data_IF_971409812398
#
_entry.id   IF_971409812398
#
_cell.length_a   1.000
_cell.length_b   1.000
_cell.length_c   1.000
_cell.angle_alpha   90.00
_cell.angle_beta   90.00
_cell.angle_gamma   90.00
#
_symmetry.space_group_name_H-M   'P 1'
#
loop_
_entity.id
_entity.type
_entity.pdbx_description
1 polymer ?
#
# COMPACT_ATOMS: atom_id res chain seq x y z
N UNK A 1 -33.67 -1.60 31.40
CA UNK A 1 -33.32 -2.48 30.00
C UNK A 1 -32.19 -3.16 30.77
N UNK A 2 -32.21 -4.11 30.22
CA UNK A 2 -30.15 -4.96 30.16
C UNK A 2 -29.57 -4.32 29.78
N UNK A 3 -28.71 -4.12 30.69
CA UNK A 3 -27.07 -3.36 29.82
C UNK A 3 -26.43 -4.63 29.38
N UNK A 4 -26.27 -4.57 28.27
CA UNK A 4 -25.42 -6.12 27.46
C UNK A 4 -23.90 -5.50 27.06
N UNK A 5 -22.84 -6.83 27.31
CA UNK A 5 -21.57 -6.46 27.09
C UNK A 5 -21.55 -6.37 25.83
N UNK A 6 -19.82 -5.37 26.11
CA UNK A 6 -19.40 -5.78 24.09
C UNK A 6 -18.29 -5.97 24.14
N UNK A 7 -18.06 -7.00 23.52
CA UNK A 7 -16.54 -7.34 23.16
C UNK A 7 -16.19 -6.93 22.20
N UNK A 8 -14.84 -6.19 22.39
CA UNK A 8 -13.92 -5.65 21.23
C UNK A 8 -14.22 -6.47 20.14
N UNK A 9 -13.36 -7.83 20.22
CA UNK A 9 -13.19 -8.35 19.47
C UNK A 9 -14.63 -8.69 18.55
N UNK A 10 -15.83 -9.01 18.88
CA UNK A 10 -16.93 -9.05 18.42
C UNK A 10 -17.37 -8.03 17.17
N UNK A 11 -16.88 -6.85 17.78
CA UNK A 11 -17.33 -5.63 17.28
C UNK A 11 -16.39 -5.26 16.53
N UNK A 12 -15.16 -5.79 16.22
CA UNK A 12 -14.44 -5.57 14.97
C UNK A 12 -13.73 -6.23 13.82
N UNK A 13 -14.28 -7.55 13.94
CA UNK A 13 -15.26 -8.44 13.14
C UNK A 13 -16.48 -8.13 11.69
N UNK A 14 -17.32 -7.12 12.82
CA UNK A 14 -18.39 -6.40 11.41
C UNK A 14 -17.77 -5.57 10.86
N UNK A 15 -17.90 -5.29 9.74
CA UNK A 15 -16.98 -4.19 8.96
C UNK A 15 -18.30 -3.09 9.34
N UNK A 16 -17.65 -1.61 9.53
CA UNK A 16 -18.59 -0.31 9.91
C UNK A 16 -19.83 0.11 8.94
N UNK A 17 -20.59 0.04 9.60
CA UNK A 17 -21.77 0.69 8.68
C UNK A 17 -20.89 2.30 7.61
N UNK A 18 -21.57 1.97 7.06
CA UNK A 18 -21.36 3.60 6.54
C UNK A 18 -22.15 5.00 7.14
N UNK A 19 -22.30 6.37 6.26
CA UNK A 19 -22.66 7.18 7.33
C UNK A 19 -24.08 7.10 6.99
N UNK A 20 -24.50 6.42 5.61
CA UNK A 20 -25.91 6.61 4.62
C UNK A 20 -26.50 5.33 4.97
N UNK A 21 -25.72 3.90 5.13
CA UNK A 21 -26.51 3.01 6.19
C UNK A 21 -26.76 2.82 7.21
N UNK A 22 -26.02 3.43 7.84
CA UNK A 22 -26.27 4.15 9.62
C UNK A 22 -27.79 4.73 9.49
N UNK A 23 -27.42 6.02 9.03
CA UNK A 23 -29.14 6.92 8.99
C UNK A 23 -30.16 5.75 8.87
N UNK A 24 -30.40 5.02 7.60
CA UNK A 24 -31.31 4.29 7.21
C UNK A 24 -31.88 3.54 8.24
N UNK A 25 -30.52 2.54 8.82
CA UNK A 25 -30.97 1.57 9.70
C UNK A 25 -31.72 2.56 10.74
N UNK A 26 -31.32 3.65 11.01
CA UNK A 26 -31.87 4.43 12.76
C UNK A 26 -33.08 4.91 12.31
N UNK A 27 -33.31 5.21 10.85
CA UNK A 27 -34.80 5.71 10.12
C UNK A 27 -35.80 4.28 10.23
N UNK A 28 -34.99 3.52 10.13
CA UNK A 28 -36.05 2.15 9.82
C UNK A 28 -36.56 1.82 11.35
N UNK A 29 -35.41 1.47 12.57
CA UNK A 29 -35.86 1.28 13.60
C UNK A 29 -36.73 2.41 14.19
N UNK A 30 -36.35 3.69 14.16
CA UNK A 30 -37.49 4.71 14.86
C UNK A 30 -39.14 4.45 13.93
N UNK A 31 -39.16 4.19 12.70
CA UNK A 31 -40.53 3.65 12.39
C UNK A 31 -41.22 2.61 12.40
N UNK A 32 -40.09 1.23 12.48
CA UNK A 32 -40.93 -0.14 12.79
C UNK A 32 -40.82 -0.67 14.00
N UNK A 33 -39.57 -0.10 14.51
CA UNK A 33 -39.06 -0.84 15.87
C UNK A 33 -38.00 -2.33 15.26
N UNK A 34 -37.67 -2.79 16.54
CA UNK A 34 -36.36 -3.30 16.52
C UNK A 34 -37.00 -4.80 15.98
N UNK A 35 -37.45 -4.79 14.73
CA UNK A 35 -37.63 -5.90 14.31
C UNK A 35 -36.69 -7.66 14.57
N UNK A 36 -35.30 -7.14 14.33
CA UNK A 36 -34.55 -7.99 13.78
C UNK A 36 -33.58 -8.49 15.71
N UNK A 37 -33.34 -9.67 16.26
CA UNK A 37 -33.26 -9.67 17.37
C UNK A 37 -31.24 -9.39 17.61
N UNK A 38 -31.25 -9.37 18.45
CA UNK A 38 -29.84 -8.69 19.12
C UNK A 38 -28.93 -10.11 19.45
N UNK A 39 -28.12 -10.65 18.53
CA UNK A 39 -27.75 -11.94 18.84
C UNK A 39 -26.62 -11.71 20.18
N UNK A 40 -26.41 -12.54 20.86
CA UNK A 40 -25.73 -13.09 22.20
C UNK A 40 -25.00 -14.07 22.47
N UNK A 41 -23.93 -13.67 23.14
CA UNK A 41 -23.02 -15.28 23.89
C UNK A 41 -22.85 -14.78 24.99
N UNK A 42 -22.53 -15.44 26.27
CA UNK A 42 -22.67 -15.38 27.38
C UNK A 42 -23.03 -13.61 28.01
N UNK A 43 -23.94 -13.26 27.13
CA UNK A 43 -23.87 -11.79 27.83
C UNK A 43 -23.28 -10.86 26.92
N UNK A 44 -22.99 -11.38 25.95
CA UNK A 44 -21.99 -10.42 25.34
C UNK A 44 -22.59 -10.10 23.81
N UNK A 45 -22.79 -8.93 22.78
CA UNK A 45 -23.28 -8.61 22.17
C UNK A 45 -22.55 -9.52 20.66
N UNK A 46 -23.08 -10.28 20.02
CA UNK A 46 -22.51 -11.03 18.98
C UNK A 46 -22.40 -10.38 17.70
N UNK A 47 -23.68 -10.04 17.23
CA UNK A 47 -24.43 -8.76 16.09
C UNK A 47 -25.35 -8.84 16.60
N UNK A 48 -25.43 -7.30 15.68
CA UNK A 48 -26.97 -6.16 16.18
C UNK A 48 -26.08 -5.00 16.92
N UNK A 49 -24.88 -4.94 17.10
CA UNK A 49 -24.00 -3.90 17.82
C UNK A 49 -24.66 -2.40 17.09
N UNK A 50 -25.11 -2.07 16.00
CA UNK A 50 -25.47 -0.62 15.56
C UNK A 50 -27.24 -0.49 16.25
N UNK A 51 -27.89 -2.19 15.94
CA UNK A 51 -29.03 -1.75 16.26
C UNK A 51 -29.08 -1.89 18.05
N UNK A 52 -28.56 -2.21 18.75
CA UNK A 52 -28.34 -1.91 20.16
C UNK A 52 -28.30 -0.68 20.26
N UNK A 53 -27.07 -0.54 20.37
CA UNK A 53 -26.49 1.16 20.00
C UNK A 53 -28.51 2.38 19.95
N UNK A 54 -28.71 2.00 19.07
CA UNK A 54 -30.07 2.92 18.52
C UNK A 54 -31.16 2.37 18.77
N UNK A 55 -31.36 1.03 19.88
CA UNK A 55 -32.71 0.95 20.39
C UNK A 55 -32.17 1.56 21.68
N UNK A 56 -31.05 1.74 22.57
CA UNK A 56 -30.72 2.10 23.98
C UNK A 56 -30.80 3.39 23.90
N UNK A 57 -30.45 4.04 22.59
CA UNK A 57 -30.35 5.67 22.76
C UNK A 57 -32.13 5.89 22.72
N UNK A 58 -32.68 5.54 22.05
CA UNK A 58 -34.07 5.64 21.63
C UNK A 58 -35.08 5.14 22.53
N UNK A 59 -34.66 4.21 23.47
CA UNK A 59 -35.38 3.83 24.51
C UNK A 59 -36.54 2.73 23.69
N UNK A 60 -36.32 2.37 22.62
CA UNK A 60 -36.67 1.16 22.18
C UNK A 60 -36.52 -0.62 22.52
N UNK A 61 -38.11 -0.98 22.73
CA UNK A 61 -37.43 -2.41 23.17
C UNK A 61 -36.98 -3.16 21.94
N UNK A 62 -35.66 -4.01 22.12
CA UNK A 62 -35.63 -5.36 21.53
C UNK A 62 -35.29 -6.50 21.99
N UNK A 63 -35.36 -7.38 21.04
CA UNK A 63 -35.39 -8.70 21.51
C UNK A 63 -33.93 -9.28 21.73
N UNK A 64 -33.66 -9.94 22.77
CA UNK A 64 -32.21 -10.49 22.69
C UNK A 64 -32.29 -12.24 22.43
N UNK A 65 -31.33 -12.63 21.67
CA UNK A 65 -31.48 -14.19 21.52
C UNK A 65 -29.96 -14.84 21.75
N UNK A 66 -29.95 -15.62 22.63
CA UNK A 66 -28.90 -16.28 22.68
C UNK A 66 -28.47 -17.36 21.66
N UNK A 67 -26.86 -17.50 21.30
CA UNK A 67 -26.65 -18.27 20.48
C UNK A 67 -26.06 -19.55 21.26
N UNK A 68 -26.28 -20.89 20.92
CA UNK A 68 -25.73 -22.04 20.93
C UNK A 68 -24.69 -22.57 19.86
N UNK A 69 -23.47 -21.99 21.12
CA UNK A 69 -22.35 -21.96 20.69
C UNK A 69 -21.39 -22.88 21.86
N UNK A 70 -20.23 -23.58 21.70
CA UNK A 70 -19.82 -23.68 22.94
C UNK A 70 -18.11 -23.51 23.14
N UNK A 71 -17.92 -22.65 22.09
CA UNK A 71 -16.63 -22.12 22.43
C UNK A 71 -16.44 -20.60 21.66
N UNK A 72 -15.85 -19.60 22.24
CA UNK A 72 -15.40 -18.84 21.74
C UNK A 72 -15.35 -18.27 20.57
N UNK A 73 -14.11 -19.52 19.77
CA UNK A 73 -13.34 -19.71 18.51
C UNK A 73 -15.05 -19.44 17.66
N UNK A 74 -16.06 -20.78 17.95
CA UNK A 74 -16.97 -21.16 17.07
C UNK A 74 -17.77 -19.69 16.86
N UNK A 75 -18.03 -18.72 17.75
CA UNK A 75 -18.65 -17.85 17.67
C UNK A 75 -17.81 -16.67 16.97
N UNK A 76 -16.79 -16.37 16.71
CA UNK A 76 -15.95 -15.67 15.89
C UNK A 76 -16.50 -16.17 14.65
N UNK A 77 -15.98 -17.71 14.86
CA UNK A 77 -16.18 -18.14 13.29
C UNK A 77 -17.54 -17.95 12.85
N UNK A 78 -19.28 -18.11 13.49
CA UNK A 78 -20.50 -17.94 13.03
C UNK A 78 -20.13 -16.25 12.99
N UNK A 79 -19.68 -15.02 13.79
CA UNK A 79 -19.83 -13.86 13.20
C UNK A 79 -18.85 -13.59 11.64
N UNK A 80 -18.10 -14.31 11.41
CA UNK A 80 -17.24 -14.25 10.13
C UNK A 80 -17.76 -14.51 9.11
N UNK A 81 -18.82 -15.94 8.92
CA UNK A 81 -19.73 -16.76 8.27
C UNK A 81 -20.99 -15.80 8.18
N UNK A 82 -21.50 -15.01 8.93
CA UNK A 82 -22.36 -14.06 8.76
C UNK A 82 -22.10 -12.68 8.17
N UNK A 83 -21.25 -12.41 8.37
CA UNK A 83 -20.64 -11.26 7.75
C UNK A 83 -20.14 -11.97 5.99
N UNK A 84 -19.91 -12.55 5.60
CA UNK A 84 -19.20 -12.83 4.47
C UNK A 84 -20.32 -13.30 3.56
N UNK A 85 -21.67 -13.41 4.15
CA UNK A 85 -23.30 -14.01 3.53
C UNK A 85 -23.57 -12.56 3.42
N UNK A 86 -22.90 -11.31 3.60
CA UNK A 86 -23.78 -10.46 3.73
C UNK A 86 -23.37 -9.68 2.10
N UNK A 87 -24.14 -9.51 1.41
CA UNK A 87 -24.20 -8.84 -0.32
C UNK A 87 -23.39 -7.90 -0.05
N UNK A 88 -23.83 -6.82 0.46
CA UNK A 88 -22.86 -5.58 0.56
C UNK A 88 -22.06 -5.43 1.30
N UNK A 89 -20.54 -6.24 1.24
CA UNK A 89 -19.38 -5.38 1.73
C UNK A 89 -18.23 -5.53 0.61
N UNK A 90 -17.67 -4.50 0.73
CA UNK A 90 -16.26 -4.39 -0.08
C UNK A 90 -15.76 -5.54 -0.11
N UNK A 91 -14.66 -6.07 -1.23
CA UNK A 91 -13.92 -6.90 -1.73
C UNK A 91 -12.55 -6.74 -0.67
N UNK A 92 -12.19 -5.73 -0.10
CA UNK A 92 -11.36 -5.73 1.18
C UNK A 92 -11.76 -5.99 2.28
N UNK A 93 -13.17 -5.83 2.98
CA UNK A 93 -13.93 -6.02 3.78
C UNK A 93 -13.87 -7.83 3.95
N UNK A 94 -14.35 -8.02 2.78
CA UNK A 94 -14.47 -9.34 2.77
C UNK A 94 -13.54 -10.49 2.73
N UNK A 95 -12.06 -10.04 2.57
CA UNK A 95 -10.68 -10.23 2.17
C UNK A 95 -10.45 -10.22 3.51
N UNK A 96 -10.57 -9.44 4.02
CA UNK A 96 -10.07 -9.27 6.05
C UNK A 96 -10.66 -10.31 6.56
N UNK A 97 -12.12 -10.58 6.50
CA UNK A 97 -12.68 -11.51 7.17
C UNK A 97 -12.49 -12.80 6.89
N UNK A 98 -12.19 -12.70 5.44
CA UNK A 98 -11.19 -14.28 5.22
C UNK A 98 -10.01 -14.76 5.93
N UNK A 99 -9.08 -13.38 5.40
CA UNK A 99 -7.72 -13.72 6.56
C UNK A 99 -7.98 -14.31 8.23
N UNK A 100 -8.98 -13.54 8.39
CA UNK A 100 -9.13 -13.62 9.88
C UNK A 100 -9.98 -15.13 10.25
N UNK A 101 -10.68 -15.46 9.13
CA UNK A 101 -11.00 -16.92 9.39
C UNK A 101 -9.97 -17.68 9.07
N UNK A 102 -9.16 -17.69 8.55
CA UNK A 102 -7.79 -18.69 8.14
C UNK A 102 -6.93 -18.44 9.84
N UNK A 103 -6.84 -17.16 10.22
CA UNK A 103 -6.11 -17.57 11.47
C UNK A 103 -6.71 -18.00 12.36
N UNK A 104 -8.14 -17.85 12.53
CA UNK A 104 -8.51 -18.64 13.68
C UNK A 104 -8.88 -19.86 13.56
N UNK A 105 -8.70 -20.78 11.56
CA UNK A 105 -9.06 -22.13 11.81
C UNK A 105 -7.79 -22.61 12.08
N UNK A 106 -6.69 -22.17 11.91
CA UNK A 106 -4.92 -22.57 12.31
C UNK A 106 -5.39 -22.50 13.57
N UNK A 107 -5.37 -22.05 14.55
CA UNK A 107 -5.65 -22.06 15.75
C UNK A 107 -6.12 -23.28 16.45
N UNK A 108 -7.01 -23.65 15.75
CA UNK A 108 -7.92 -25.04 16.10
C UNK A 108 -7.03 -26.33 16.26
N UNK A 109 -6.16 -25.98 14.96
CA UNK A 109 -5.50 -27.49 14.31
C UNK A 109 -4.38 -28.09 15.13
N UNK A 110 -4.23 -26.99 16.35
CA UNK A 110 -3.09 -27.35 16.97
C UNK A 110 -2.90 -28.53 18.54
N UNK A 111 -4.85 -28.53 18.49
CA UNK A 111 -4.85 -29.28 20.25
C UNK A 111 -6.15 -30.88 19.01
N UNK A 112 -5.10 -31.40 18.75
CA UNK A 112 -5.48 -33.50 18.36
C UNK A 112 -4.80 -34.08 19.43
N UNK A 113 -5.62 -34.28 20.85
CA UNK A 113 -5.05 -34.64 22.01
C UNK A 113 -5.22 -36.32 21.79
N UNK A 114 -5.06 -36.75 20.46
CA UNK A 114 -5.71 -38.02 19.51
C UNK A 114 -4.28 -38.70 19.40
N UNK A 115 -3.13 -38.74 19.60
CA UNK A 115 -2.09 -39.36 19.33
C UNK A 115 -0.82 -39.54 20.47
N UNK A 116 -1.40 -40.91 21.20
CA UNK A 116 -0.59 -41.28 21.54
C UNK A 116 0.22 -41.90 21.08
N UNK A 117 1.64 -41.78 21.01
CA UNK A 117 3.12 -42.58 21.20
C UNK A 117 2.86 -43.38 19.78
N UNK A 118 3.38 -42.67 19.05
CA UNK A 118 4.34 -43.48 17.78
C UNK A 118 5.18 -42.41 17.66
N UNK A 119 6.38 -43.04 17.54
CA UNK A 119 7.94 -42.87 17.63
C UNK A 119 7.84 -42.08 15.85
N UNK A 120 7.93 -40.73 15.96
CA UNK A 120 8.47 -40.33 14.47
C UNK A 120 9.32 -40.72 13.54
N UNK A 121 9.09 -41.67 12.88
CA UNK A 121 10.49 -42.48 11.46
C UNK A 121 11.35 -40.98 11.20
N UNK A 122 12.35 -41.45 11.36
CA UNK A 122 13.71 -40.25 10.60
C UNK A 122 13.16 -40.23 9.42
N UNK A 123 13.29 -38.95 9.25
CA UNK A 123 13.50 -38.50 7.84
C UNK A 123 11.78 -37.70 7.11
N UNK A 124 11.13 -36.37 7.81
CA UNK A 124 10.13 -35.46 7.41
C UNK A 124 10.40 -34.49 7.53
N UNK A 125 11.78 -33.87 6.72
CA UNK A 125 11.74 -32.57 6.96
C UNK A 125 10.53 -31.64 5.91
N UNK A 126 10.08 -30.47 6.41
CA UNK A 126 8.75 -29.04 5.99
C UNK A 126 7.98 -29.28 5.50
N UNK A 127 7.99 -30.54 4.49
CA UNK A 127 6.81 -30.53 3.54
C UNK A 127 5.36 -30.77 3.29
N UNK A 128 4.92 -31.03 4.69
CA UNK A 128 3.98 -31.15 5.36
C UNK A 128 2.98 -30.39 5.53
N UNK A 129 3.71 -28.87 6.40
CA UNK A 129 2.83 -27.57 6.74
C UNK A 129 2.44 -27.30 5.66
N UNK A 130 3.03 -26.64 4.45
CA UNK A 130 2.91 -25.85 3.46
C UNK A 130 1.82 -26.47 2.73
N UNK A 131 1.89 -27.95 2.42
CA UNK A 131 0.90 -28.28 1.71
C UNK A 131 -0.34 -28.24 2.05
N UNK A 132 -0.33 -28.33 2.98
CA UNK A 132 -1.98 -28.13 4.06
C UNK A 132 -2.56 -26.66 4.87
N UNK A 133 -1.42 -25.94 4.69
CA UNK A 133 -1.67 -24.57 4.17
C UNK A 133 -1.92 -23.87 2.63
N UNK A 134 -1.50 -24.70 1.76
CA UNK A 134 -2.19 -24.30 0.42
C UNK A 134 -3.22 -25.23 -0.19
N UNK A 135 -3.30 -26.19 0.74
CA UNK A 135 -5.03 -26.61 0.71
C UNK A 135 -5.89 -25.59 1.37
N UNK A 136 -6.11 -25.57 2.82
CA UNK A 136 -7.10 -24.40 3.90
C UNK A 136 -7.08 -22.93 2.52
N UNK A 137 -6.01 -22.53 1.79
CA UNK A 137 -5.91 -21.23 1.13
C UNK A 137 -6.70 -21.22 -0.26
N UNK A 138 -6.83 -22.80 -0.59
CA UNK A 138 -7.44 -22.99 -1.76
C UNK A 138 -9.01 -23.25 -1.57
N UNK A 139 -8.78 -23.93 -0.69
CA UNK A 139 -10.61 -24.26 -0.19
C UNK A 139 -11.52 -22.47 0.22
N UNK A 140 -10.79 -22.05 1.07
CA UNK A 140 -10.89 -20.95 1.38
C UNK A 140 -11.31 -19.68 0.33
N UNK A 141 -10.25 -19.68 -0.72
CA UNK A 141 -10.59 -18.56 -2.23
C UNK A 141 -11.53 -19.26 -2.98
N UNK A 142 -11.90 -20.93 -2.93
CA UNK A 142 -13.28 -20.94 -3.46
C UNK A 142 -14.53 -20.74 -2.68
N UNK A 143 -14.30 -20.64 -1.50
CA UNK A 143 -15.58 -20.14 -0.73
C UNK A 143 -16.15 -19.03 -0.66
N UNK A 144 -15.45 -18.12 -0.93
CA UNK A 144 -15.27 -17.00 -0.58
C UNK A 144 -15.38 -15.49 -1.92
N UNK A 145 -15.48 -16.27 -2.87
CA UNK A 145 -15.71 -15.78 -4.44
C UNK A 145 -14.03 -14.67 -4.39
N UNK A 146 -13.33 -14.78 -3.77
CA UNK A 146 -12.10 -14.19 -3.97
C UNK A 146 -11.08 -15.11 -4.01
N UNK A 147 -10.09 -14.47 -5.22
CA UNK A 147 -8.81 -15.25 -6.13
C UNK A 147 -7.89 -14.83 -5.17
N UNK A 148 -6.90 -15.76 -4.91
CA UNK A 148 -5.82 -16.18 -4.27
C UNK A 148 -4.66 -14.77 -4.27
N UNK A 149 -4.70 -14.00 -5.50
CA UNK A 149 -3.75 -13.11 -5.87
C UNK A 149 -4.31 -11.93 -5.31
N UNK A 150 -5.57 -11.70 -4.82
CA UNK A 150 -6.65 -10.78 -4.10
C UNK A 150 -6.46 -10.74 -2.86
N UNK A 151 -6.57 -12.10 -2.57
CA UNK A 151 -6.06 -12.12 -0.78
C UNK A 151 -4.93 -11.97 -0.44
N UNK A 152 -3.47 -12.22 -1.12
CA UNK A 152 -2.04 -11.80 -1.02
C UNK A 152 -1.78 -10.89 -1.11
N UNK A 153 -2.65 -9.48 -2.02
CA UNK A 153 -2.66 -7.76 -2.04
C UNK A 153 -3.31 -7.79 -0.53
N UNK A 154 -4.45 -8.39 -0.25
CA UNK A 154 -5.05 -7.51 0.93
C UNK A 154 -3.99 -7.99 2.19
N UNK A 155 -3.67 -8.99 2.28
CA UNK A 155 -2.93 -8.81 3.50
C UNK A 155 -1.68 -8.00 3.53
N UNK A 156 -1.10 -7.75 2.44
CA UNK A 156 0.04 -6.74 2.39
C UNK A 156 -0.73 -5.40 2.46
N UNK A 157 -1.65 -4.88 2.22
CA UNK A 157 -2.17 -3.69 2.50
C UNK A 157 -2.29 -3.68 3.95
N UNK A 158 -2.95 -4.34 4.68
CA UNK A 158 -2.97 -4.53 6.09
C UNK A 158 -2.06 -4.25 6.53
N UNK A 159 -0.90 -5.10 6.10
CA UNK A 159 0.68 -4.80 7.20
C UNK A 159 1.00 -3.17 6.88
N UNK A 160 0.34 -2.48 5.36
CA UNK A 160 1.51 -1.55 5.05
C UNK A 160 0.59 -0.50 4.91
N UNK A 161 -0.62 -0.32 4.97
CA UNK A 161 -1.33 0.74 4.57
C UNK A 161 -2.12 1.35 5.33
N UNK A 162 -1.88 3.13 5.32
CA UNK A 162 -2.35 3.78 6.39
C UNK A 162 -4.47 3.77 6.88
N UNK A 163 -4.26 4.06 8.21
CA UNK A 163 -5.75 3.98 8.28
C UNK A 163 -6.81 4.77 6.67
N UNK A 164 -6.23 5.92 6.53
CA UNK A 164 -7.30 6.14 5.74
C UNK A 164 -7.33 5.76 4.43
N UNK A 165 -6.15 4.96 4.00
CA UNK A 165 -5.91 3.98 2.93
C UNK A 165 -7.15 2.70 3.08
N UNK A 166 -7.04 2.39 4.42
CA UNK A 166 -8.12 1.46 4.72
C UNK A 166 -9.43 1.51 4.43
N UNK A 167 -9.77 2.86 5.14
CA UNK A 167 -11.17 3.43 5.34
C UNK A 167 -11.68 3.59 3.69
N UNK A 168 -10.84 4.12 2.68
CA UNK A 168 -11.27 4.55 1.24
C UNK A 168 -11.60 3.46 0.57
N UNK A 169 -10.72 1.93 0.94
CA UNK A 169 -11.19 0.47 0.37
C UNK A 169 -12.44 0.08 0.89
N UNK A 170 -12.65 0.33 2.21
CA UNK A 170 -13.75 -0.40 2.64
C UNK A 170 -15.07 0.38 2.72
N UNK A 171 -14.92 1.90 2.18
CA UNK A 171 -16.33 2.75 1.20
C UNK A 171 -15.81 2.06 -0.06
N UNK A 172 -15.35 1.33 -0.86
CA UNK A 172 -15.14 1.17 -1.77
C UNK A 172 -14.50 2.38 -2.83
N UNK A 173 -13.87 3.52 -2.53
CA UNK A 173 -13.58 4.58 -2.83
C UNK A 173 -12.48 4.58 -3.81
N UNK A 174 -11.82 3.64 -3.65
CA UNK A 174 -10.58 3.03 -4.34
C UNK A 174 -10.08 1.67 -4.57
N UNK A 175 -9.72 0.95 -5.25
CA UNK A 175 -9.62 -0.22 -5.23
C UNK A 175 -8.51 -1.14 -4.60
N UNK A 176 -8.55 -2.19 -4.54
CA UNK A 176 -7.58 -3.05 -3.55
C UNK A 176 -6.30 -2.79 -5.10
N UNK A 177 -6.02 -2.90 -6.01
CA UNK A 177 -5.34 -2.76 -6.75
C UNK A 177 -4.27 -1.80 -7.02
N UNK A 178 -5.14 -0.77 -7.20
CA UNK A 178 -4.71 0.80 -6.70
C UNK A 178 -3.63 1.11 -5.78
N UNK A 179 -4.51 1.25 -4.58
CA UNK A 179 -3.68 0.67 -3.05
C UNK A 179 -2.33 0.09 -3.01
N UNK A 180 -2.72 -1.62 -3.54
CA UNK A 180 -1.54 -2.39 -3.80
C UNK A 180 -0.28 -1.94 -4.24
N UNK A 181 -0.26 -1.33 -5.50
CA UNK A 181 0.22 -0.77 -6.41
C UNK A 181 1.08 0.44 -6.00
N UNK A 182 0.34 1.85 -5.62
CA UNK A 182 0.77 2.40 -4.73
C UNK A 182 1.98 2.14 -3.59
N UNK A 183 1.89 1.26 -2.86
CA UNK A 183 2.67 0.41 -1.70
C UNK A 183 4.22 -0.31 -2.37
N UNK A 184 3.62 -1.15 -3.78
CA UNK A 184 4.56 -1.63 -4.54
C UNK A 184 5.50 -0.48 -4.45
N UNK A 185 5.62 1.12 -5.04
CA UNK A 185 5.67 1.86 -5.71
C UNK A 185 6.86 1.94 -4.63
N UNK A 186 5.74 2.62 -3.99
CA UNK A 186 6.89 3.49 -2.54
C UNK A 186 7.81 2.26 -1.85
N UNK A 187 7.83 1.09 -1.70
CA UNK A 187 8.73 0.11 -1.31
C UNK A 187 9.32 -0.14 -1.90
N UNK A 188 9.69 -0.01 -3.55
CA UNK A 188 10.72 -0.08 -4.78
C UNK A 188 11.29 1.32 -4.62
N UNK A 189 10.58 2.31 -4.34
CA UNK A 189 11.47 3.69 -4.53
C UNK A 189 12.35 3.72 -2.79
N UNK A 190 11.64 3.39 -1.72
CA UNK A 190 12.78 3.18 -0.40
C UNK A 190 14.05 2.68 -0.58
N UNK A 191 13.55 1.17 -1.27
CA UNK A 191 14.87 -0.02 -1.42
C UNK A 191 15.69 0.58 -2.21
N UNK A 192 15.27 1.09 -3.36
CA UNK A 192 16.50 1.82 -4.06
C UNK A 192 17.49 2.74 -3.71
N UNK A 193 16.68 4.10 -2.68
CA UNK A 193 16.85 4.44 -2.43
C UNK A 193 18.21 4.20 -1.23
N UNK A 194 17.26 3.10 -0.65
CA UNK A 194 18.90 2.83 0.61
C UNK A 194 19.52 2.07 -0.13
N UNK A 195 19.71 1.45 -1.40
CA UNK A 195 21.06 0.89 -1.83
C UNK A 195 21.42 1.65 -2.65
N UNK A 196 20.99 3.43 -3.04
CA UNK A 196 21.58 4.39 -3.68
C UNK A 196 22.61 5.09 -2.65
N UNK A 197 23.85 4.77 -3.00
CA UNK A 197 25.20 4.99 -2.07
C UNK A 197 25.63 5.97 -2.87
N UNK A 198 25.34 7.54 -2.43
CA UNK A 198 26.43 8.66 -2.82
C UNK A 198 27.96 8.23 -2.82
N UNK A 199 28.90 8.13 -3.73
CA UNK A 199 30.25 8.07 -3.84
C UNK A 199 30.74 9.48 -3.36
N UNK A 200 31.69 9.43 -2.58
CA UNK A 200 32.59 10.70 -1.87
C UNK A 200 32.83 11.18 -3.71
N UNK A 201 32.59 12.15 -3.41
CA UNK A 201 33.03 13.62 -4.41
C UNK A 201 34.49 13.97 -4.85
N UNK A 202 34.90 13.89 -6.05
CA UNK A 202 36.24 13.55 -6.28
C UNK A 202 37.35 14.55 -5.84
N UNK A 203 38.14 14.48 -5.51
CA UNK A 203 39.70 14.78 -4.72
C UNK A 203 40.54 15.52 -6.11
N UNK A 204 41.40 16.07 -6.30
CA UNK A 204 41.95 16.94 -7.37
C UNK A 204 41.24 17.94 -8.33
N UNK A 205 42.00 18.38 -9.11
CA UNK A 205 42.23 18.92 -10.58
C UNK A 205 41.99 18.45 -11.72
N UNK A 206 40.94 18.52 -12.45
CA UNK A 206 40.68 17.95 -13.28
C UNK A 206 40.39 18.66 -14.76
N UNK A 207 41.23 18.15 -15.94
CA UNK A 207 40.85 18.88 -17.08
C UNK A 207 39.99 18.69 -18.38
N UNK A 208 39.41 17.30 -17.67
CA UNK A 208 38.14 17.23 -18.37
C UNK A 208 36.75 16.78 -17.45
N UNK A 209 36.05 17.35 -17.57
CA UNK A 209 34.55 16.85 -16.32
C UNK A 209 33.37 16.21 -17.89
N UNK A 210 32.90 15.16 -17.46
CA UNK A 210 31.81 15.06 -18.17
C UNK A 210 30.43 15.19 -16.81
N UNK A 211 29.23 15.50 -17.69
CA UNK A 211 28.10 15.59 -16.29
C UNK A 211 26.76 15.48 -17.20
N UNK A 212 26.03 14.32 -16.13
CA UNK A 212 24.73 14.19 -16.93
C UNK A 212 23.59 14.67 -15.25
N UNK A 213 23.52 15.84 -15.39
CA UNK A 213 22.78 16.36 -13.87
C UNK A 213 21.92 15.59 -13.80
N UNK A 214 21.31 15.38 -12.64
CA UNK A 214 20.14 14.79 -12.06
C UNK A 214 19.10 16.10 -11.96
N UNK A 215 18.53 16.18 -13.45
CA UNK A 215 17.58 18.00 -13.81
C UNK A 215 16.43 17.66 -13.23
N UNK A 216 15.92 18.80 -12.29
CA UNK A 216 14.46 18.54 -11.98
C UNK A 216 13.97 19.56 -13.14
N UNK A 217 12.58 18.96 -13.49
CA UNK A 217 11.90 19.96 -14.48
C UNK A 217 10.79 20.41 -13.65
N UNK A 218 10.40 21.40 -14.63
CA UNK A 218 9.22 22.22 -14.42
C UNK A 218 7.84 22.08 -14.20
N UNK A 219 7.69 21.26 -15.04
CA UNK A 219 6.79 20.31 -15.63
C UNK A 219 6.02 18.82 -14.99
N UNK A 220 7.42 18.22 -15.08
CA UNK A 220 7.67 16.82 -15.25
C UNK A 220 8.69 16.19 -14.20
N UNK A 221 7.57 15.65 -13.40
CA UNK A 221 7.99 14.92 -12.30
C UNK A 221 8.37 12.95 -12.43
N UNK A 222 8.30 13.21 -13.99
CA UNK A 222 8.54 11.42 -14.28
C UNK A 222 9.92 11.13 -14.11
N UNK A 223 10.69 12.23 -14.34
CA UNK A 223 12.37 11.81 -13.86
C UNK A 223 12.44 11.31 -12.37
N UNK A 224 11.61 11.65 -11.40
CA UNK A 224 11.70 12.12 -10.03
C UNK A 224 11.30 10.35 -10.00
N UNK A 225 10.29 9.35 -10.46
CA UNK A 225 10.15 8.01 -10.65
C UNK A 225 11.45 7.20 -10.69
N UNK A 226 13.05 7.70 -11.78
CA UNK A 226 13.68 6.86 -12.07
C UNK A 226 15.30 7.29 -10.85
N UNK A 227 14.99 8.68 -10.42
CA UNK A 227 16.03 8.92 -10.03
C UNK A 227 15.84 10.24 -8.72
N UNK A 228 16.23 10.14 -7.96
CA UNK A 228 16.41 11.81 -6.84
C UNK A 228 16.76 13.08 -8.36
N UNK A 229 15.69 14.06 -8.49
CA UNK A 229 16.40 15.37 -8.91
C UNK A 229 16.67 16.12 -8.42
N UNK A 230 17.64 17.12 -8.80
CA UNK A 230 18.41 17.82 -7.91
C UNK A 230 17.48 19.65 -8.68
N UNK A 231 17.71 20.61 -7.61
CA UNK A 231 16.85 21.94 -8.20
C UNK A 231 18.45 22.66 -8.41
N UNK A 232 17.63 23.62 -9.88
CA UNK A 232 19.15 24.35 -10.51
C UNK A 232 20.10 25.03 -9.78
N UNK A 233 19.70 25.63 -8.25
CA UNK A 233 20.32 26.34 -7.40
C UNK A 233 21.34 25.56 -6.82
N UNK A 234 20.86 24.04 -6.44
CA UNK A 234 21.45 23.36 -5.63
C UNK A 234 22.74 22.64 -6.47
N UNK A 235 22.43 22.26 -7.75
CA UNK A 235 23.16 21.88 -9.01
C UNK A 235 24.15 23.10 -8.65
N UNK A 236 24.21 24.61 -9.27
CA UNK A 236 24.88 25.24 -9.38
C UNK A 236 25.96 25.39 -8.02
N UNK A 237 25.21 25.42 -6.91
CA UNK A 237 26.24 25.11 -5.61
C UNK A 237 27.45 24.04 -5.58
N UNK A 238 27.24 23.03 -6.71
CA UNK A 238 28.02 21.97 -6.52
C UNK A 238 29.68 22.45 -6.25
N UNK A 239 30.40 21.76 -5.86
CA UNK A 239 32.01 22.32 -6.17
C UNK A 239 32.35 22.08 -6.93
N UNK A 240 32.43 21.76 -8.33
CA UNK A 240 32.64 21.12 -9.52
C UNK A 240 33.42 22.03 -10.22
N UNK A 241 33.84 23.39 -9.22
CA UNK A 241 34.48 24.88 -9.95
C UNK A 241 35.85 24.32 -9.27
N UNK A 242 35.38 24.06 -8.13
CA UNK A 242 36.62 24.11 -7.40
C UNK A 242 37.46 22.31 -7.14
N UNK A 243 37.23 21.29 -8.26
CA UNK A 243 37.87 20.59 -8.93
C UNK A 243 38.10 20.55 -10.14
N UNK A 244 37.58 21.91 -10.98
CA UNK A 244 38.00 22.08 -12.35
C UNK A 244 39.52 22.71 -12.50
N UNK A 245 40.45 22.18 -13.27
CA UNK A 245 41.64 23.02 -13.98
C UNK A 245 41.88 24.40 -14.24
N UNK A 246 42.71 24.86 -14.44
CA UNK A 246 42.40 26.16 -14.93
C UNK A 246 42.35 26.27 -16.55
N UNK A 247 43.10 25.22 -17.19
CA UNK A 247 42.67 24.77 -18.80
C UNK A 247 42.13 23.23 -18.34
N UNK A 248 40.46 23.36 -18.81
CA UNK A 248 39.73 22.38 -18.71
C UNK A 248 38.57 22.86 -19.50
N UNK A 249 37.96 21.48 -20.02
CA UNK A 249 36.97 21.10 -21.15
C UNK A 249 35.99 20.71 -19.98
N UNK A 250 34.58 20.95 -20.11
CA UNK A 250 33.14 20.38 -19.46
C UNK A 250 32.41 19.59 -20.76
N UNK A 251 31.84 18.38 -20.65
CA UNK A 251 30.94 17.81 -21.72
C UNK A 251 29.45 17.58 -20.32
N UNK A 252 28.48 18.51 -21.06
CA UNK A 252 27.28 18.40 -20.20
C UNK A 252 26.23 17.80 -20.80
N UNK A 253 25.68 17.10 -20.68
CA UNK A 253 24.53 16.20 -20.55
C UNK A 253 23.20 17.28 -20.37
N UNK A 254 22.26 17.71 -21.53
CA UNK A 254 21.31 18.78 -21.60
C UNK A 254 20.02 18.37 -21.90
N UNK A 255 18.98 18.37 -21.51
CA UNK A 255 17.60 18.09 -22.05
C UNK A 255 16.60 19.63 -22.82
N UNK A 256 16.36 18.94 -23.83
CA UNK A 256 15.78 20.34 -24.73
C UNK A 256 15.28 21.76 -23.94
N UNK A 257 14.61 21.19 -23.08
CA UNK A 257 14.08 21.95 -22.39
C UNK A 257 14.91 23.05 -21.34
N UNK A 258 15.65 22.23 -21.03
CA UNK A 258 17.16 22.99 -19.85
C UNK A 258 18.24 23.81 -20.45
N UNK A 259 17.94 23.99 -21.55
CA UNK A 259 19.22 24.37 -22.65
C UNK A 259 19.07 25.72 -21.55
N UNK A 260 18.27 26.55 -21.67
CA UNK A 260 18.53 28.67 -20.40
C UNK A 260 19.02 28.01 -19.34
N UNK A 261 18.37 26.65 -18.41
CA UNK A 261 19.21 26.83 -17.31
C UNK A 261 20.49 26.06 -17.15
N UNK A 262 20.75 25.56 -17.98
CA UNK A 262 22.69 24.54 -18.42
C UNK A 262 23.57 25.66 -18.72
N UNK A 263 23.07 27.43 -19.36
CA UNK A 263 24.15 27.87 -19.43
C UNK A 263 24.35 28.71 -18.21
N UNK A 264 23.50 28.78 -17.23
CA UNK A 264 23.24 29.37 -15.74
C UNK A 264 24.39 28.28 -15.19
N UNK A 265 24.15 27.03 -15.27
CA UNK A 265 24.76 25.81 -14.72
C UNK A 265 26.17 25.83 -14.87
N UNK A 266 26.71 26.20 -16.28
CA UNK A 266 27.72 26.22 -16.92
C UNK A 266 28.91 27.33 -16.48
N UNK A 267 27.81 28.92 -16.27
CA UNK A 267 28.74 29.57 -15.27
C UNK A 267 28.86 29.45 -14.13
N UNK A 268 28.33 29.00 -13.31
CA UNK A 268 27.91 28.71 -12.23
C UNK A 268 29.42 27.88 -11.38
N UNK A 269 29.54 26.80 -12.86
CA UNK A 269 30.88 26.22 -12.62
C UNK A 269 32.32 26.69 -13.19
N UNK A 270 32.57 27.74 -13.40
CA UNK A 270 33.14 28.82 -14.25
C UNK A 270 33.80 28.31 -15.34
N UNK A 271 32.80 27.74 -16.20
CA UNK A 271 33.37 27.27 -17.50
C UNK A 271 32.45 28.49 -18.60
N UNK A 272 32.36 28.47 -20.07
CA UNK A 272 32.13 29.43 -20.83
C UNK A 272 31.63 28.39 -21.58
N UNK A 273 30.12 28.70 -22.61
CA UNK A 273 29.93 27.61 -23.02
C UNK A 273 30.68 27.91 -24.70
N UNK A 274 30.83 26.76 -25.68
CA UNK A 274 31.76 26.84 -26.90
C UNK A 274 30.85 26.16 -27.67
N UNK A 275 30.40 24.91 -27.83
CA UNK A 275 29.72 24.49 -28.94
C UNK A 275 28.83 23.32 -28.23
N UNK A 276 28.47 21.95 -28.56
CA UNK A 276 27.13 21.15 -28.71
C UNK A 276 27.46 20.06 -29.82
N UNK A 277 26.91 19.04 -29.37
CA UNK A 277 26.73 17.99 -30.16
C UNK A 277 25.75 17.49 -29.80
N UNK A 278 24.70 17.33 -31.19
CA UNK A 278 22.97 16.91 -30.79
C UNK A 278 22.66 14.78 -31.07
N UNK A 279 22.41 14.63 -29.94
CA UNK A 279 22.07 13.32 -30.06
C UNK A 279 20.88 12.42 -30.36
N UNK A 280 20.61 12.22 -31.89
CA UNK A 280 19.53 11.98 -32.40
C UNK A 280 19.01 10.57 -31.88
N UNK A 281 17.80 10.83 -31.42
CA UNK A 281 17.18 9.37 -30.69
C UNK A 281 16.64 8.71 -31.61
N UNK A 282 16.79 7.67 -31.56
CA UNK A 282 15.84 6.75 -32.97
C UNK A 282 14.45 6.25 -32.40
N UNK A 283 13.95 6.61 -30.74
CA UNK A 283 12.89 6.72 -30.50
C UNK A 283 12.48 8.42 -29.94
N UNK A 284 11.38 9.02 -30.82
CA UNK A 284 10.75 9.95 -29.76
C UNK A 284 10.01 9.78 -28.78
N UNK A 285 10.36 10.51 -27.38
CA UNK A 285 9.60 11.14 -26.59
C UNK A 285 9.11 12.10 -26.60
N UNK A 286 7.53 12.06 -26.17
CA UNK A 286 6.12 13.19 -25.96
C UNK A 286 6.83 14.18 -24.96
N UNK A 287 7.31 15.74 -25.74
CA UNK A 287 7.39 16.28 -24.96
C UNK A 287 6.17 17.03 -24.43
N UNK A 288 6.35 18.64 -23.65
CA UNK A 288 5.13 19.33 -23.10
C UNK A 288 4.39 20.06 -24.56
N UNK A 289 5.60 20.11 -25.26
CA UNK A 289 4.97 21.59 -26.33
C UNK A 289 5.41 20.59 -28.26
N UNK A 290 6.06 19.64 -28.01
CA UNK A 290 6.68 18.80 -29.43
C UNK A 290 6.99 17.33 -29.12
N UNK A 291 7.49 16.58 -30.07
CA UNK A 291 7.72 15.35 -30.31
C UNK A 291 9.24 15.22 -30.17
N UNK A 292 10.14 15.41 -29.18
CA UNK A 292 11.06 15.33 -28.84
C UNK A 292 12.16 13.98 -29.25
N UNK A 293 13.27 14.79 -30.10
CA UNK A 293 13.69 14.06 -30.99
C UNK A 293 15.14 13.82 -30.51
N UNK A 294 15.36 14.81 -29.87
CA UNK A 294 17.20 14.72 -29.74
C UNK A 294 17.74 15.42 -28.21
N UNK A 295 18.70 15.26 -27.68
CA UNK A 295 19.18 15.53 -26.73
C UNK A 295 20.77 16.44 -26.87
N UNK A 296 21.31 17.34 -26.06
CA UNK A 296 22.20 18.24 -25.95
C UNK A 296 23.57 17.50 -25.33
N UNK A 297 24.47 17.72 -26.17
CA UNK A 297 26.11 17.22 -25.26
C UNK A 297 26.77 18.36 -25.53
N UNK A 298 26.44 19.53 -24.16
CA UNK A 298 27.28 21.45 -24.68
C UNK A 298 28.40 20.76 -24.40
N UNK A 299 29.80 21.65 -24.61
CA UNK A 299 30.73 21.60 -24.98
C UNK A 299 31.45 23.43 -24.06
N UNK A 300 31.79 23.43 -22.48
CA UNK A 300 32.41 24.53 -22.17
C UNK A 300 33.75 24.40 -21.94
N UNK A 301 34.47 25.36 -21.97
CA UNK A 301 35.92 25.73 -21.73
C UNK A 301 35.85 26.54 -20.66
N UNK A 302 37.26 26.57 -20.11
CA UNK A 302 37.80 27.10 -18.78
C UNK A 302 39.41 27.27 -19.14
N UNK A 303 39.83 28.52 -18.99
CA UNK A 303 40.94 28.74 -18.96
C UNK A 303 41.03 30.20 -20.50
#
# INVERSE_FOLDING_TARGET
MTDLKIKQEFKDLIPPLSKEEFEGLEKNILTNGCEESIKLWHGYIVDGHNRYNICTKHNIPFKPEELKKETEQDVLLWIIDHQLDRRNISIYSRGKLILRKKNELSKGQGHRSDLENVEPPLNWGEVNSDRRERETDRKLSKESGIGHNTLSRIAKIEERATPEQKKALEENRVSVNDIFTKIQKEEKRANRDATLQATEFPKGKYRVIYADPPWEYYTRQEAEKHYHTMPLDELCAMPVKDISDENAVLFLWVTAPLLPSSLRLIEAWGFEHKTQFIWDKVKHNMGCYNSVRHELLLIATKG
#
